data_IF_459279562027
#
_entry.id   IF_459279562027
#
_cell.length_a   1.000
_cell.length_b   1.000
_cell.length_c   1.000
_cell.angle_alpha   90.00
_cell.angle_beta   90.00
_cell.angle_gamma   90.00
#
_symmetry.space_group_name_H-M   'P 1'
#
loop_
_entity.id
_entity.type
_entity.pdbx_description
1 polymer ?
#
# COMPACT_ATOMS: atom_id res chain seq x y z
N UNK A 1 -65.06 -9.44 -12.59
CA UNK A 1 -64.87 -7.87 -12.58
C UNK A 1 -64.09 -7.73 -11.10
N UNK A 2 -63.36 -7.03 -12.36
CA UNK A 2 -62.12 -6.21 -11.22
C UNK A 2 -62.33 -5.44 -9.93
N UNK A 3 -61.32 -5.36 -9.00
CA UNK A 3 -60.11 -4.96 -8.81
C UNK A 3 -59.24 -5.21 -7.99
N UNK A 4 -57.66 -5.59 -8.21
CA UNK A 4 -56.85 -5.97 -7.56
C UNK A 4 -56.01 -4.38 -7.41
N UNK A 5 -56.56 -4.13 -6.25
CA UNK A 5 -55.82 -2.80 -5.73
C UNK A 5 -54.00 -2.88 -5.11
N UNK A 6 -53.25 -2.90 -5.85
CA UNK A 6 -51.71 -2.89 -5.74
C UNK A 6 -51.57 -1.79 -4.61
N UNK A 7 -51.15 -2.49 -3.48
CA UNK A 7 -50.43 -1.47 -2.31
C UNK A 7 -49.24 -0.94 -2.43
N UNK A 8 -48.83 0.22 -3.04
CA UNK A 8 -47.82 0.61 -3.67
C UNK A 8 -46.56 0.59 -2.30
N UNK A 9 -45.76 -0.35 -2.88
CA UNK A 9 -44.41 -0.67 -2.06
C UNK A 9 -43.07 0.80 -2.64
N UNK A 10 -43.43 1.61 -2.06
CA UNK A 10 -42.37 2.61 -2.39
C UNK A 10 -41.12 2.44 -1.89
N UNK A 11 -40.40 1.60 -2.53
CA UNK A 11 -38.92 1.38 -2.85
C UNK A 11 -38.02 2.40 -2.74
N UNK A 12 -38.54 3.07 -1.64
CA UNK A 12 -37.54 4.46 -1.04
C UNK A 12 -36.08 3.78 -1.22
N UNK A 13 -35.60 4.22 -2.37
CA UNK A 13 -34.52 4.10 -3.50
C UNK A 13 -33.39 5.13 -2.12
N UNK A 14 -32.51 4.40 -0.89
CA UNK A 14 -31.34 4.66 -0.36
C UNK A 14 -30.58 5.35 -1.96
N UNK A 15 -30.89 7.14 -1.85
CA UNK A 15 -29.81 7.33 -2.71
C UNK A 15 -28.84 7.68 -1.75
N UNK A 16 -28.18 7.17 -1.23
CA UNK A 16 -26.58 6.92 -0.75
C UNK A 16 -26.25 7.88 -2.01
N UNK A 17 -26.30 9.07 -1.54
CA UNK A 17 -25.37 10.20 -2.62
C UNK A 17 -23.87 10.23 -1.91
N UNK A 18 -22.90 9.44 -2.69
CA UNK A 18 -21.08 8.77 -1.80
C UNK A 18 -21.24 10.32 -2.42
N UNK A 19 -20.77 11.58 -1.72
CA UNK A 19 -20.22 12.76 -1.76
C UNK A 19 -18.97 12.37 -2.18
N UNK A 20 -18.62 12.17 -3.53
CA UNK A 20 -17.87 11.71 -3.98
C UNK A 20 -16.56 13.10 -3.39
N UNK A 21 -15.58 13.04 -2.67
CA UNK A 21 -14.17 13.59 -2.41
C UNK A 21 -14.08 13.27 -3.66
N UNK A 22 -13.80 14.37 -4.21
CA UNK A 22 -13.10 14.98 -5.46
C UNK A 22 -11.62 14.82 -5.27
N UNK A 23 -11.53 13.04 -6.02
CA UNK A 23 -10.28 12.99 -6.03
C UNK A 23 -9.71 12.25 -5.08
N UNK A 24 -10.10 11.47 -3.84
CA UNK A 24 -9.61 10.64 -3.07
C UNK A 24 -10.19 9.20 -3.58
N UNK A 25 -9.42 8.54 -3.52
CA UNK A 25 -9.39 7.12 -3.86
C UNK A 25 -10.23 6.55 -2.64
N UNK A 26 -11.41 5.70 -2.86
CA UNK A 26 -11.83 5.06 -2.08
C UNK A 26 -11.37 4.03 -1.07
N UNK A 27 -12.04 4.29 -0.02
CA UNK A 27 -10.77 3.77 1.66
C UNK A 27 -10.40 2.19 1.39
N UNK A 28 -11.75 1.21 0.77
CA UNK A 28 -11.70 0.25 -0.22
C UNK A 28 -10.70 -0.34 -0.71
N UNK A 29 -10.57 0.49 -2.00
CA UNK A 29 -9.08 0.36 -2.51
C UNK A 29 -7.71 0.63 -1.75
N UNK A 30 -7.97 1.74 -0.99
CA UNK A 30 -6.68 1.74 0.04
C UNK A 30 -5.98 0.54 0.40
N UNK A 31 -7.37 -0.29 0.97
CA UNK A 31 -6.86 -1.50 1.89
C UNK A 31 -6.68 -2.29 0.83
N UNK A 32 -7.06 -2.60 -0.19
CA UNK A 32 -6.52 -3.52 -1.57
C UNK A 32 -5.05 -3.33 -1.94
N UNK A 33 -4.95 -2.10 -2.28
CA UNK A 33 -3.56 -1.46 -2.31
C UNK A 33 -2.48 -1.99 -1.21
N UNK A 34 -2.65 -2.78 -0.27
CA UNK A 34 -1.89 -3.52 1.34
C UNK A 34 -1.68 -4.41 0.65
N UNK A 35 -2.43 -5.24 -0.12
CA UNK A 35 -2.06 -6.46 -0.50
C UNK A 35 -0.97 -7.01 -1.52
N UNK A 36 -0.57 -5.45 -2.51
CA UNK A 36 0.15 -5.56 -3.31
C UNK A 36 1.80 -5.55 -2.81
N UNK A 37 2.37 -6.12 -3.57
CA UNK A 37 3.73 -6.45 -3.62
C UNK A 37 4.24 -4.76 -3.97
N UNK A 38 5.65 -4.51 -3.25
CA UNK A 38 6.67 -3.22 -3.66
C UNK A 38 6.67 -3.25 -4.87
N UNK A 39 6.71 -3.69 -5.78
CA UNK A 39 6.86 -3.15 -7.25
C UNK A 39 5.20 -2.78 -8.06
N UNK A 40 4.51 -3.58 -7.44
CA UNK A 40 3.11 -3.40 -7.93
C UNK A 40 2.45 -1.74 -7.52
N UNK A 41 2.72 -1.54 -6.07
CA UNK A 41 3.02 -0.23 -5.24
C UNK A 41 3.73 1.26 -6.11
N UNK A 42 4.83 0.70 -6.52
CA UNK A 42 5.44 1.82 -7.39
C UNK A 42 4.94 1.84 -8.46
N UNK A 43 3.80 0.90 -9.72
CA UNK A 43 3.51 0.95 -10.89
C UNK A 43 2.04 1.68 -10.14
N UNK A 44 1.30 1.60 -9.65
CA UNK A 44 0.27 2.20 -8.96
C UNK A 44 0.52 3.86 -8.11
N UNK A 45 1.64 3.80 -8.50
CA UNK A 45 2.62 5.26 -7.95
C UNK A 45 2.60 6.67 -9.33
N UNK A 46 2.26 5.28 -10.43
CA UNK A 46 2.20 5.97 -12.04
C UNK A 46 0.82 6.10 -12.97
N UNK A 47 -0.12 5.78 -11.97
CA UNK A 47 -1.36 5.89 -12.13
C UNK A 47 -2.12 7.34 -12.10
N UNK A 48 -1.79 7.75 -11.53
CA UNK A 48 -2.42 9.22 -10.67
C UNK A 48 -1.96 9.60 -9.64
N UNK A 49 -2.19 10.90 -9.75
CA UNK A 49 -1.15 12.00 -8.41
C UNK A 49 -1.95 11.67 -7.20
N UNK A 50 -3.53 11.07 -7.02
CA UNK A 50 -4.21 10.60 -5.83
C UNK A 50 -3.52 9.28 -5.06
N UNK A 51 -3.38 8.24 -5.97
CA UNK A 51 -2.87 7.45 -5.84
C UNK A 51 -2.05 7.05 -5.58
N UNK A 52 -0.71 8.40 -6.66
CA UNK A 52 1.20 8.45 -5.83
C UNK A 52 0.60 9.20 -4.47
N UNK A 53 -0.13 10.04 -3.94
CA UNK A 53 -0.13 10.64 -2.63
C UNK A 53 -0.39 9.23 -1.72
N UNK A 54 -1.32 8.64 -2.09
CA UNK A 54 -2.20 7.52 -1.10
C UNK A 54 -0.28 6.58 -0.64
N UNK A 55 0.00 6.31 -1.71
CA UNK A 55 1.12 4.93 -1.74
C UNK A 55 1.87 5.62 -1.01
N UNK A 56 2.45 6.83 -1.22
CA UNK A 56 3.70 7.63 -0.70
C UNK A 56 3.47 7.66 0.72
N UNK A 57 2.21 8.03 1.44
CA UNK A 57 1.99 8.71 2.50
C UNK A 57 1.21 7.70 3.79
N UNK A 58 1.04 6.26 2.75
CA UNK A 58 0.21 5.47 4.05
C UNK A 58 1.43 4.87 4.07
N UNK A 59 1.92 4.65 5.43
CA UNK A 59 2.83 3.55 6.30
C UNK A 59 2.01 1.99 6.10
N UNK A 60 1.06 2.00 6.06
CA UNK A 60 0.54 0.43 6.21
C UNK A 60 1.11 0.02 4.93
N UNK A 61 1.11 0.70 4.00
CA UNK A 61 1.41 -0.37 2.83
C UNK A 61 2.48 -0.75 2.45
N UNK A 62 3.72 -0.05 3.67
CA UNK A 62 5.07 -0.03 3.60
C UNK A 62 5.56 -1.38 4.94
N UNK A 63 4.43 -2.18 5.59
CA UNK A 63 4.77 -2.60 7.04
C UNK A 63 5.69 -4.30 6.60
N UNK A 64 5.06 -4.34 4.96
CA UNK A 64 5.77 -6.10 4.54
C UNK A 64 6.46 -5.32 3.53
N UNK A 65 7.98 -5.38 3.22
CA UNK A 65 8.61 -5.65 2.22
C UNK A 65 9.47 -6.56 2.42
N UNK A 66 9.16 -7.10 0.91
CA UNK A 66 9.74 -8.10 0.23
C UNK A 66 10.47 -8.00 -1.61
N UNK A 67 11.65 -7.81 -1.20
CA UNK A 67 13.00 -7.57 -2.50
C UNK A 67 12.90 -8.43 -2.84
N UNK A 68 12.75 -9.42 -4.21
CA UNK A 68 13.14 -10.38 -4.68
C UNK A 68 13.13 -10.03 -5.81
N UNK A 69 13.90 -11.32 -6.37
CA UNK A 69 14.20 -11.11 -7.91
C UNK A 69 12.97 -10.57 -8.91
N UNK A 70 13.31 -9.72 -9.87
CA UNK A 70 13.93 -9.02 -10.47
C UNK A 70 14.65 -7.43 -9.93
N UNK A 71 14.09 -7.25 -8.82
CA UNK A 71 13.64 -5.71 -8.46
C UNK A 71 15.28 -5.70 -7.66
N UNK A 72 15.64 -6.76 -6.91
CA UNK A 72 17.02 -7.12 -6.33
C UNK A 72 17.93 -6.07 -6.72
N UNK A 73 17.94 -6.14 -8.40
CA UNK A 73 19.52 -5.58 -9.12
C UNK A 73 19.68 -4.12 -9.28
N UNK A 74 18.10 -3.56 -8.99
CA UNK A 74 18.02 -1.89 -9.21
C UNK A 74 17.91 -1.60 -7.82
N UNK A 75 17.47 -2.35 -6.85
CA UNK A 75 17.64 -2.02 -5.42
C UNK A 75 19.21 -1.01 -4.77
N UNK A 76 19.53 -0.27 -4.16
CA UNK A 76 20.41 0.45 -3.97
C UNK A 76 20.30 1.17 -2.05
N UNK A 77 21.25 1.46 -1.33
CA UNK A 77 20.91 1.69 -0.38
C UNK A 77 19.91 3.15 -0.33
N UNK A 78 20.05 3.84 -0.97
CA UNK A 78 19.69 4.42 -1.02
C UNK A 78 17.83 4.71 -0.90
N UNK A 79 17.77 3.69 -2.35
CA UNK A 79 16.51 3.50 -2.27
C UNK A 79 15.41 2.87 -1.37
N UNK A 80 16.52 1.18 -0.97
CA UNK A 80 15.76 1.10 0.39
C UNK A 80 15.44 2.01 1.31
N UNK A 81 16.41 2.54 1.70
CA UNK A 81 16.26 3.57 2.86
C UNK A 81 14.81 4.45 2.48
N UNK A 82 14.27 4.90 1.18
CA UNK A 82 13.17 5.54 0.91
C UNK A 82 12.61 4.73 0.90
N UNK A 83 12.22 3.47 0.25
CA UNK A 83 11.22 2.57 1.18
C UNK A 83 10.83 2.36 1.57
N UNK A 84 11.90 2.07 2.92
CA UNK A 84 11.74 1.67 4.48
C UNK A 84 10.91 3.19 5.35
N UNK A 85 11.46 3.71 4.46
CA UNK A 85 11.10 5.48 5.37
C UNK A 85 9.81 5.68 5.06
N UNK A 86 8.79 5.49 4.13
CA UNK A 86 7.80 5.42 3.98
C UNK A 86 6.88 4.74 5.45
N UNK A 87 7.38 3.33 5.68
CA UNK A 87 6.98 2.71 6.95
C UNK A 87 6.86 3.71 8.18
N UNK A 88 7.14 4.57 8.29
CA UNK A 88 7.21 5.61 9.47
C UNK A 88 7.58 4.78 10.89
N UNK A 89 8.70 3.89 10.76
CA UNK A 89 8.62 3.58 11.75
C UNK A 89 7.90 2.49 12.13
N UNK A 90 6.84 1.84 11.41
CA UNK A 90 5.70 1.02 11.74
C UNK A 90 6.22 -0.90 10.63
N UNK A 91 7.27 -0.48 9.94
CA UNK A 91 8.02 -1.35 9.11
C UNK A 91 7.94 -2.70 9.95
N UNK A 92 7.79 -3.80 10.17
CA UNK A 92 7.41 -5.23 10.41
C UNK A 92 8.40 -6.34 10.15
N UNK A 93 8.50 -6.30 8.75
CA UNK A 93 9.70 -7.49 7.72
C UNK A 93 9.59 -6.82 6.71
N UNK A 94 11.49 -7.12 6.60
CA UNK A 94 12.01 -6.95 5.58
C UNK A 94 12.95 -7.89 5.01
N UNK A 95 12.30 -8.32 3.51
CA UNK A 95 12.75 -9.67 3.09
C UNK A 95 14.01 -9.52 1.66
N UNK A 96 15.32 -9.16 1.64
CA UNK A 96 16.18 -9.37 0.95
C UNK A 96 16.67 -10.37 0.15
N UNK A 97 16.21 -10.63 -1.10
CA UNK A 97 16.59 -11.92 -1.78
C UNK A 97 17.65 -11.30 -2.73
N UNK A 98 19.10 -12.03 -2.52
CA UNK A 98 20.25 -11.74 -4.04
C UNK A 98 20.39 -9.91 -4.18
N UNK A 99 19.86 -9.38 -2.97
CA UNK A 99 20.08 -7.65 -3.11
C UNK A 99 21.54 -7.64 -2.75
N UNK A 100 22.46 -7.79 -4.14
CA UNK A 100 23.59 -7.94 -3.89
C UNK A 100 24.35 -5.80 -4.06
N UNK A 101 23.17 -4.86 -4.04
CA UNK A 101 23.71 -3.39 -4.05
C UNK A 101 23.28 -2.53 -2.80
N UNK A 102 22.99 -3.46 -1.87
CA UNK A 102 22.95 -2.97 -0.69
C UNK A 102 23.96 -3.62 0.32
N UNK A 103 24.52 -2.43 0.73
CA UNK A 103 25.48 -2.19 2.04
C UNK A 103 25.20 -2.36 3.25
N UNK A 104 26.34 -3.25 4.20
CA UNK A 104 26.01 -3.37 5.84
C UNK A 104 25.25 -2.01 6.23
N UNK A 105 25.98 -0.52 6.12
CA UNK A 105 25.92 0.57 6.14
C UNK A 105 24.21 1.19 6.23
N UNK A 106 23.94 0.51 5.09
CA UNK A 106 22.46 0.67 4.67
C UNK A 106 21.56 0.01 5.28
N UNK A 107 21.85 -1.48 5.20
CA UNK A 107 20.75 -2.36 6.30
C UNK A 107 21.13 -1.21 7.56
N UNK A 108 21.82 -0.88 8.12
CA UNK A 108 21.95 -0.40 9.60
C UNK A 108 21.16 1.48 9.91
N UNK A 109 21.33 1.65 8.59
CA UNK A 109 20.26 2.84 9.03
C UNK A 109 18.87 2.77 8.79
N UNK A 110 18.59 1.65 7.77
CA UNK A 110 17.54 0.91 7.98
C UNK A 110 16.58 0.42 9.34
N UNK A 111 17.70 -0.44 9.62
CA UNK A 111 17.23 -1.00 11.45
C UNK A 111 16.58 0.60 11.89
N UNK A 112 18.08 1.37 12.36
CA UNK A 112 17.89 2.46 13.38
C UNK A 112 16.47 3.31 13.11
N UNK A 113 16.10 3.77 11.98
CA UNK A 113 15.16 4.55 11.84
C UNK A 113 13.58 3.21 11.94
N UNK A 114 14.12 1.87 12.12
CA UNK A 114 12.64 1.14 11.78
C UNK A 114 12.88 0.56 13.42
N UNK A 115 12.33 0.88 14.56
CA UNK A 115 12.09 0.19 15.81
C UNK A 115 11.46 -0.98 16.03
N UNK A 116 10.10 -0.70 15.04
CA UNK A 116 9.43 -2.12 14.97
C UNK A 116 9.83 -3.60 14.12
N UNK A 117 10.58 -3.57 13.46
CA UNK A 117 11.62 -4.10 12.73
C UNK A 117 11.78 -5.60 13.48
N UNK A 118 10.46 -6.41 13.67
CA UNK A 118 10.81 -7.47 14.95
C UNK A 118 11.41 -8.49 13.76
N UNK A 119 11.74 -9.45 12.87
CA UNK A 119 12.70 -9.90 12.24
C UNK A 119 13.07 -9.40 10.88
N UNK A 120 14.30 -9.66 10.45
CA UNK A 120 14.20 -9.96 8.92
C UNK A 120 13.82 -11.05 8.41
N UNK A 121 13.01 -11.65 7.40
CA UNK A 121 11.95 -12.17 6.99
C UNK A 121 13.12 -13.10 5.61
N UNK A 122 13.58 -14.16 6.63
CA UNK A 122 14.39 -15.53 5.66
C UNK A 122 13.45 -16.30 5.25
N UNK A 123 12.88 -15.92 4.14
CA UNK A 123 12.14 -17.01 3.18
C UNK A 123 13.06 -18.05 2.37
#
# INVERSE_FOLDING_TARGET
>A
MVSVDQENEEFQDCEVRAEGHEGTPHEALILALGYLGVWDLFVVENVCTSLRSVVQNDPLLWRDIHINPPLNEKITDDVILQITGRGQGSLQCLSLVDCQRITDEGLKHVIENNPKLIKPCFQ
#
